data_IF_859025617234
#
_entry.id   IF_859025617234
#
_cell.length_a   1.000
_cell.length_b   1.000
_cell.length_c   1.000
_cell.angle_alpha   90.00
_cell.angle_beta   90.00
_cell.angle_gamma   90.00
#
_symmetry.space_group_name_H-M   'P 1'
#
loop_
_entity.id
_entity.type
_entity.pdbx_description
1 polymer ?
#
# COMPACT_ATOMS: atom_id res chain seq x y z
N UNK A 1 36.93 10.41 29.79
CA UNK A 1 37.27 10.16 30.69
C UNK A 1 38.36 11.71 31.26
N UNK A 2 38.27 12.26 31.75
CA UNK A 2 39.14 13.30 32.70
C UNK A 2 40.40 12.29 32.74
N UNK A 3 41.70 12.86 33.10
CA UNK A 3 42.98 12.67 33.28
C UNK A 3 42.67 12.48 34.88
N UNK A 4 42.06 12.76 35.55
CA UNK A 4 41.99 12.91 37.18
C UNK A 4 41.30 11.30 37.27
N UNK A 5 40.02 11.02 36.75
CA UNK A 5 39.21 9.96 36.87
C UNK A 5 40.32 8.85 36.07
N UNK A 6 40.94 8.58 34.98
CA UNK A 6 42.20 7.91 34.26
C UNK A 6 43.22 7.04 35.80
N UNK A 7 43.77 8.53 36.75
CA UNK A 7 44.64 8.30 37.60
C UNK A 7 43.94 7.18 38.81
N UNK A 8 42.60 7.99 39.18
CA UNK A 8 41.90 7.37 40.17
C UNK A 8 41.30 5.68 40.07
N UNK A 9 41.19 5.46 38.56
CA UNK A 9 40.53 4.24 38.18
C UNK A 9 41.85 3.22 37.96
N UNK A 10 43.11 3.69 37.78
CA UNK A 10 44.12 2.68 37.68
C UNK A 10 44.97 1.98 38.89
N UNK A 11 43.87 1.97 40.12
CA UNK A 11 44.41 1.02 41.15
C UNK A 11 43.41 -0.10 41.22
N UNK A 12 42.66 -0.17 40.33
CA UNK A 12 41.77 -1.18 39.81
C UNK A 12 41.83 -1.88 38.54
N UNK A 13 42.56 -1.16 37.70
CA UNK A 13 42.23 -0.99 36.14
C UNK A 13 44.29 -0.78 35.70
N UNK A 14 44.38 -1.80 34.82
CA UNK A 14 45.80 -1.53 33.94
C UNK A 14 45.32 0.17 33.43
N UNK A 15 46.60 0.92 33.50
CA UNK A 15 46.49 2.07 33.22
C UNK A 15 44.89 2.90 33.05
N UNK A 16 44.29 2.62 33.72
CA UNK A 16 42.96 3.71 34.42
C UNK A 16 41.90 4.15 33.40
N UNK A 17 41.85 2.55 32.03
CA UNK A 17 41.69 3.15 30.92
C UNK A 17 40.13 2.28 30.88
N UNK A 18 38.84 2.73 31.38
CA UNK A 18 37.63 2.21 31.60
C UNK A 18 37.22 1.50 29.90
N UNK A 19 37.80 2.16 28.90
CA UNK A 19 37.22 2.02 27.35
C UNK A 19 37.61 0.31 27.17
N UNK A 20 38.99 0.80 27.26
CA UNK A 20 39.96 -1.10 26.94
C UNK A 20 39.70 -1.98 27.75
N UNK A 21 39.10 -1.76 29.01
CA UNK A 21 38.78 -2.71 30.08
C UNK A 21 36.99 -3.55 29.82
N UNK A 22 36.29 -2.68 29.41
CA UNK A 22 34.88 -3.01 28.86
C UNK A 22 35.21 -3.70 27.48
N UNK A 23 35.43 -3.45 26.70
CA UNK A 23 36.00 -4.32 25.39
C UNK A 23 36.93 -4.98 25.71
N UNK A 24 37.38 -5.51 26.80
CA UNK A 24 38.13 -7.03 27.31
C UNK A 24 37.38 -7.73 28.01
N UNK A 25 36.21 -6.75 28.76
CA UNK A 25 35.24 -7.94 29.74
C UNK A 25 34.60 -8.95 29.42
N UNK A 26 34.26 -9.31 28.39
CA UNK A 26 33.72 -10.44 28.25
C UNK A 26 34.97 -11.69 27.82
N UNK A 27 36.02 -11.45 27.31
CA UNK A 27 37.29 -12.47 27.56
C UNK A 27 38.00 -12.48 28.66
N UNK A 28 37.87 -11.44 29.68
CA UNK A 28 38.54 -12.05 31.10
C UNK A 28 37.32 -12.68 31.93
N UNK A 29 36.24 -12.17 31.88
CA UNK A 29 35.08 -13.11 32.19
C UNK A 29 35.32 -14.54 32.11
N UNK A 30 35.81 -14.81 30.89
CA UNK A 30 35.95 -16.45 30.66
C UNK A 30 37.10 -16.80 30.76
N UNK A 31 38.20 -16.31 30.76
CA UNK A 31 39.59 -16.60 31.63
C UNK A 31 39.99 -16.48 32.72
N UNK A 32 39.06 -15.63 33.68
CA UNK A 32 39.04 -15.54 35.13
C UNK A 32 37.82 -14.75 35.74
N UNK A 33 36.63 -15.82 35.87
CA UNK A 33 35.55 -15.40 36.26
C UNK A 33 35.48 -14.71 37.99
N UNK A 34 36.22 -15.47 38.59
CA UNK A 34 36.59 -15.40 39.99
C UNK A 34 36.77 -13.92 40.09
N UNK A 35 38.29 -14.08 40.08
CA UNK A 35 38.52 -12.22 39.98
C UNK A 35 38.28 -11.68 39.33
N UNK A 36 37.32 -11.47 38.24
CA UNK A 36 36.67 -10.07 37.15
C UNK A 36 35.60 -9.87 38.29
N UNK A 37 34.79 -10.95 38.43
CA UNK A 37 33.48 -10.83 39.62
C UNK A 37 33.80 -10.23 41.01
N UNK A 38 35.11 -10.20 41.33
CA UNK A 38 35.54 -9.74 42.30
C UNK A 38 36.34 -8.42 42.59
N UNK A 39 36.53 -7.97 41.53
CA UNK A 39 36.41 -6.26 41.10
C UNK A 39 34.97 -5.91 40.45
N UNK A 40 34.62 -6.49 39.75
CA UNK A 40 33.12 -5.76 39.84
C UNK A 40 31.94 -5.96 40.54
N UNK A 41 32.36 -6.29 41.91
CA UNK A 41 31.69 -6.41 42.98
C UNK A 41 31.88 -5.75 44.14
N UNK A 42 33.24 -4.60 44.08
CA UNK A 42 33.79 -4.14 44.73
C UNK A 42 33.35 -2.61 44.39
N UNK A 43 33.05 -2.88 46.13
CA UNK A 43 31.87 -1.53 46.28
C UNK A 43 32.54 -0.14 46.36
N UNK A 44 33.77 0.22 46.05
CA UNK A 44 35.07 1.20 45.83
C UNK A 44 34.71 1.76 44.32
N UNK A 45 35.03 0.11 43.50
CA UNK A 45 35.54 0.46 42.21
C UNK A 45 33.49 1.11 41.69
N UNK A 46 32.85 0.44 41.79
CA UNK A 46 31.31 0.77 41.68
C UNK A 46 31.48 2.25 42.23
N UNK A 47 31.42 2.90 43.41
CA UNK A 47 30.93 3.86 43.54
C UNK A 47 31.69 4.81 42.52
N UNK A 48 32.89 4.52 42.26
CA UNK A 48 33.61 5.28 41.28
C UNK A 48 33.21 5.52 39.65
N UNK A 49 32.78 4.06 39.40
CA UNK A 49 32.14 3.98 37.96
C UNK A 49 30.92 4.78 37.97
N UNK A 50 30.13 5.81 39.04
CA UNK A 50 28.86 5.93 39.36
C UNK A 50 29.42 7.85 38.99
N UNK A 51 30.94 7.70 39.88
CA UNK A 51 31.32 9.20 40.88
C UNK A 51 31.85 9.80 40.13
N UNK A 52 33.02 9.20 38.97
CA UNK A 52 34.42 9.80 38.57
C UNK A 52 33.66 11.17 37.67
N UNK A 53 34.71 11.97 37.66
CA UNK A 53 35.03 12.99 36.82
C UNK A 53 35.00 12.69 35.30
N UNK A 54 33.75 12.95 34.98
CA UNK A 54 33.55 13.19 33.29
C UNK A 54 34.13 14.19 32.69
N UNK A 55 35.03 13.53 31.77
CA UNK A 55 35.58 15.08 30.84
C UNK A 55 34.75 15.67 30.20
N UNK A 56 34.39 16.98 31.00
CA UNK A 56 34.11 18.27 30.61
C UNK A 56 34.01 18.60 28.88
N UNK A 57 33.02 17.80 28.03
CA UNK A 57 32.93 18.40 26.79
C UNK A 57 31.79 19.60 26.24
N UNK A 58 32.94 20.20 25.80
CA UNK A 58 32.46 21.44 25.65
C UNK A 58 31.28 21.59 24.54
N UNK A 59 30.21 21.79 24.61
CA UNK A 59 29.41 22.14 23.21
C UNK A 59 29.27 23.59 23.65
N UNK A 60 29.72 23.28 21.89
CA UNK A 60 30.04 24.88 21.46
C UNK A 60 28.92 25.26 20.27
N UNK A 61 27.97 26.03 21.35
CA UNK A 61 26.61 26.86 20.52
C UNK A 61 27.01 27.92 20.05
N UNK A 62 27.29 27.48 18.37
CA UNK A 62 27.18 28.86 17.46
C UNK A 62 25.97 29.67 17.53
N UNK A 63 26.00 30.82 18.80
CA UNK A 63 25.02 31.60 18.48
C UNK A 63 24.58 32.22 17.19
N UNK A 64 25.14 32.47 15.97
CA UNK A 64 25.32 33.26 14.65
C UNK A 64 25.12 32.43 13.82
N UNK A 65 24.81 30.73 14.23
CA UNK A 65 24.82 29.68 13.26
C UNK A 65 23.28 29.31 13.47
N UNK A 66 22.77 29.42 12.82
CA UNK A 66 20.72 28.82 12.50
C UNK A 66 21.23 27.47 11.56
N UNK A 67 21.16 26.65 12.59
CA UNK A 67 21.02 25.07 11.59
C UNK A 67 19.19 24.73 11.35
N UNK A 68 19.49 25.16 9.61
CA UNK A 68 17.99 25.01 9.15
C UNK A 68 17.90 23.63 9.12
N UNK A 69 17.13 22.72 10.17
CA UNK A 69 16.63 21.65 10.32
C UNK A 69 15.11 21.17 9.06
N UNK A 70 15.16 20.73 7.74
CA UNK A 70 13.95 20.60 7.41
C UNK A 70 13.25 19.04 7.92
N UNK A 71 12.27 18.46 7.97
CA UNK A 71 11.80 17.60 8.01
C UNK A 71 10.31 17.12 6.95
N UNK A 72 10.69 15.89 6.01
CA UNK A 72 9.75 15.62 5.02
C UNK A 72 9.34 14.58 5.61
N UNK A 73 8.19 14.27 5.51
CA UNK A 73 7.23 13.14 5.79
C UNK A 73 7.09 11.99 4.14
N UNK A 74 8.50 11.26 4.34
CA UNK A 74 8.83 10.51 2.99
C UNK A 74 7.02 9.19 3.25
N UNK A 75 6.38 9.50 2.67
CA UNK A 75 5.68 8.38 2.25
C UNK A 75 6.10 7.32 1.53
N UNK A 76 6.55 6.38 1.83
CA UNK A 76 6.78 5.02 0.86
C UNK A 76 5.53 4.27 0.72
N UNK A 77 5.93 4.18 -0.74
CA UNK A 77 4.65 3.08 -1.79
C UNK A 77 5.27 1.49 -1.90
N UNK A 78 5.60 1.23 -0.78
CA UNK A 78 6.07 -0.08 -0.79
C UNK A 78 7.65 0.00 -0.45
N UNK A 79 8.62 -0.66 -1.68
CA UNK A 79 9.62 -0.74 -2.04
C UNK A 79 10.10 0.81 -2.79
N UNK A 80 9.32 1.55 -3.02
CA UNK A 80 9.22 2.83 -3.96
C UNK A 80 9.20 4.07 -2.69
N UNK A 81 9.97 5.47 -3.17
CA UNK A 81 10.51 6.64 -2.28
C UNK A 81 9.44 7.70 -2.55
N UNK A 82 9.13 7.49 -3.82
CA UNK A 82 7.88 8.25 -4.26
C UNK A 82 6.93 7.70 -5.06
N UNK A 83 5.64 8.29 -4.80
CA UNK A 83 4.75 7.65 -5.75
C UNK A 83 4.26 7.71 -7.30
N UNK A 84 5.74 8.55 -7.66
CA UNK A 84 5.45 8.30 -9.46
C UNK A 84 6.42 7.16 -9.47
N UNK A 85 7.42 7.10 -8.95
CA UNK A 85 8.66 5.80 -9.17
C UNK A 85 7.32 4.18 -8.96
N UNK A 86 6.68 4.32 -7.63
CA UNK A 86 5.78 3.11 -7.91
C UNK A 86 4.62 3.46 -9.26
N UNK A 87 3.92 4.24 -9.48
CA UNK A 87 3.20 4.06 -10.82
C UNK A 87 4.14 3.81 -12.27
N UNK A 88 5.48 4.33 -12.09
CA UNK A 88 6.29 3.81 -13.45
C UNK A 88 6.49 2.61 -13.08
N UNK A 89 6.49 2.21 -12.21
CA UNK A 89 6.88 0.53 -12.01
C UNK A 89 5.82 -0.44 -12.28
N UNK A 90 4.60 0.02 -12.02
CA UNK A 90 3.60 -0.31 -11.76
C UNK A 90 3.13 -0.33 -13.46
N UNK A 91 3.02 0.46 -14.20
CA UNK A 91 3.14 1.06 -15.68
C UNK A 91 3.80 -0.06 -16.64
N UNK A 92 5.13 -0.34 -15.91
CA UNK A 92 6.26 -1.28 -16.53
C UNK A 92 5.60 -2.48 -16.61
N UNK A 93 5.41 -3.03 -14.85
CA UNK A 93 5.19 -4.00 -14.69
C UNK A 93 3.68 -4.66 -15.65
N UNK A 94 2.09 -3.87 -15.60
CA UNK A 94 1.27 -3.58 -16.34
C UNK A 94 1.57 -4.17 -18.06
N UNK A 95 2.48 -3.24 -18.94
CA UNK A 95 2.92 -3.85 -20.15
C UNK A 95 3.48 -4.98 -20.40
N UNK A 96 4.40 -5.39 -19.72
CA UNK A 96 4.96 -6.41 -19.55
C UNK A 96 4.44 -8.26 -19.47
N UNK A 97 3.63 -7.61 -18.96
CA UNK A 97 2.49 -8.86 -18.34
C UNK A 97 1.03 -8.89 -19.35
N UNK A 98 0.96 -7.75 -19.83
CA UNK A 98 -0.50 -7.82 -20.70
C UNK A 98 -0.65 -8.49 -21.45
N UNK A 99 0.08 -9.61 -21.80
CA UNK A 99 0.15 -11.21 -22.76
C UNK A 99 0.51 -12.30 -21.85
N UNK A 100 1.18 -12.54 -20.82
CA UNK A 100 1.02 -13.28 -19.83
C UNK A 100 0.52 -13.21 -18.91
N UNK A 101 -0.43 -12.59 -18.12
CA UNK A 101 -1.68 -12.06 -17.30
C UNK A 101 -2.82 -12.55 -18.12
N UNK A 102 -3.90 -13.57 -17.67
CA UNK A 102 -5.15 -13.44 -18.55
C UNK A 102 -6.11 -12.41 -17.78
N UNK A 103 -6.04 -11.83 -16.80
CA UNK A 103 -6.79 -10.99 -16.53
C UNK A 103 -6.71 -9.53 -16.97
N UNK A 104 -5.11 -9.30 -17.04
CA UNK A 104 -4.77 -8.36 -17.55
C UNK A 104 -4.91 -8.11 -19.69
N UNK A 105 -5.00 -8.96 -20.35
CA UNK A 105 -5.10 -9.32 -21.37
C UNK A 105 -6.65 -9.46 -21.92
N UNK A 106 -7.78 -9.56 -20.64
CA UNK A 106 -8.77 -9.83 -20.62
C UNK A 106 -9.44 -8.36 -20.68
N UNK A 107 -8.72 -7.63 -19.99
CA UNK A 107 -9.08 -6.64 -19.43
C UNK A 107 -8.90 -5.06 -20.71
N UNK A 108 -7.33 -5.25 -21.07
CA UNK A 108 -6.96 -4.63 -22.50
C UNK A 108 -7.86 -4.78 -24.05
N UNK A 109 -7.61 -5.89 -24.31
CA UNK A 109 -7.91 -6.90 -25.18
C UNK A 109 -9.40 -7.48 -25.15
N UNK A 110 -10.16 -8.12 -24.52
CA UNK A 110 -10.95 -8.86 -24.64
C UNK A 110 -12.32 -8.38 -23.39
N UNK A 111 -12.83 -7.20 -23.57
CA UNK A 111 -13.34 -6.35 -22.18
C UNK A 111 -14.35 -7.37 -22.28
N UNK A 112 -15.32 -7.87 -23.32
CA UNK A 112 -16.34 -9.30 -23.31
C UNK A 112 -16.40 -10.27 -22.18
N UNK A 113 -15.23 -10.60 -22.18
CA UNK A 113 -14.58 -11.77 -21.01
C UNK A 113 -14.93 -11.37 -19.59
N UNK A 114 -15.02 -9.80 -19.42
CA UNK A 114 -15.21 -9.39 -18.10
C UNK A 114 -15.84 -10.14 -17.27
N UNK A 115 -15.35 -10.61 -16.05
CA UNK A 115 -16.06 -11.11 -14.87
C UNK A 115 -15.91 -11.09 -13.42
N UNK A 116 -16.75 -11.02 -12.74
CA UNK A 116 -15.96 -11.37 -11.46
C UNK A 116 -14.80 -12.16 -10.91
N UNK A 117 -14.58 -13.29 -12.02
CA UNK A 117 -13.89 -14.06 -11.65
C UNK A 117 -12.59 -13.24 -12.20
N UNK A 118 -12.84 -12.85 -13.10
CA UNK A 118 -11.19 -11.85 -13.62
C UNK A 118 -11.26 -10.75 -13.25
N UNK A 119 -11.92 -10.14 -12.07
CA UNK A 119 -11.51 -9.11 -11.42
C UNK A 119 -10.83 -9.85 -10.18
N UNK A 120 -11.26 -10.47 -9.46
CA UNK A 120 -10.62 -11.32 -8.89
C UNK A 120 -9.72 -11.87 -8.60
N UNK A 121 -9.29 -12.27 -10.07
CA UNK A 121 -7.70 -12.86 -10.67
C UNK A 121 -6.56 -11.70 -10.75
N UNK A 122 -7.33 -10.62 -11.04
CA UNK A 122 -6.53 -9.44 -11.59
C UNK A 122 -6.26 -8.78 -9.89
N UNK A 123 -6.78 -8.51 -8.93
CA UNK A 123 -6.75 -7.99 -7.64
C UNK A 123 -5.51 -8.99 -7.07
N UNK A 124 -6.08 -10.25 -7.50
CA UNK A 124 -4.68 -10.95 -6.28
C UNK A 124 -3.65 -11.01 -7.11
N UNK A 125 -3.61 -10.94 -8.63
CA UNK A 125 -2.25 -10.93 -9.37
C UNK A 125 -1.41 -9.44 -8.98
N UNK A 126 -2.44 -8.27 -8.96
CA UNK A 126 -1.74 -7.21 -8.34
C UNK A 126 -1.18 -7.08 -7.13
N UNK A 127 -1.53 -7.69 -6.13
CA UNK A 127 -1.41 -8.06 -4.69
C UNK A 127 -0.50 -8.65 -5.01
N UNK A 128 0.22 -9.78 -5.59
CA UNK A 128 1.49 -10.57 -5.33
C UNK A 128 2.27 -9.89 -6.58
N UNK A 129 2.16 -9.19 -6.56
CA UNK A 129 3.37 -8.37 -7.12
C UNK A 129 3.60 -6.83 -6.54
N UNK A 130 3.37 -7.37 -5.18
CA UNK A 130 3.46 -5.90 -4.25
C UNK A 130 2.27 -4.26 -4.69
N UNK A 131 1.17 -5.12 -6.07
CA UNK A 131 0.79 -3.27 -6.53
C UNK A 131 -0.91 -3.66 -5.85
N UNK A 132 -1.07 -3.15 -4.52
CA UNK A 132 -2.12 -3.24 -3.48
C UNK A 132 -3.05 -2.12 -4.43
N UNK A 133 -4.12 -2.62 -4.03
CA UNK A 133 -5.53 -1.68 -4.75
C UNK A 133 -5.40 -0.21 -4.07
N UNK A 134 -5.60 -0.68 -3.05
CA UNK A 134 -5.65 0.73 -1.66
C UNK A 134 -3.72 1.52 -2.18
N UNK A 135 -2.73 1.40 -2.18
CA UNK A 135 -1.86 2.10 -2.56
C UNK A 135 -1.58 2.96 -3.94
N UNK A 136 -2.11 1.66 -5.20
CA UNK A 136 -2.06 2.59 -5.99
C UNK A 136 -2.91 3.66 -5.88
N UNK A 137 -4.34 3.45 -5.36
CA UNK A 137 -4.85 4.69 -5.28
C UNK A 137 -4.34 5.47 -4.06
N UNK A 138 -3.88 5.66 -3.08
CA UNK A 138 -2.86 6.24 -2.76
C UNK A 138 -1.65 6.95 -3.36
N UNK A 139 -0.96 6.30 -4.27
CA UNK A 139 -0.43 6.75 -5.11
C UNK A 139 -1.04 7.97 -6.50
N UNK A 140 -1.79 7.45 -6.58
CA UNK A 140 -2.91 8.49 -7.80
C UNK A 140 -3.19 9.61 -7.40
N UNK A 141 -3.56 9.48 -5.87
CA UNK A 141 -4.21 10.61 -5.22
C UNK A 141 -2.92 11.70 -5.19
N UNK A 142 -1.63 10.86 -4.50
CA UNK A 142 -0.65 12.22 -4.52
C UNK A 142 0.08 12.59 -5.72
N UNK A 143 0.43 11.47 -6.48
CA UNK A 143 0.95 11.81 -7.93
C UNK A 143 0.03 13.37 -8.47
N UNK A 144 -1.27 12.43 -8.86
CA UNK A 144 -2.39 12.81 -9.81
C UNK A 144 -3.87 13.72 -9.22
N UNK A 145 -3.71 14.22 -7.93
CA UNK A 145 -4.66 14.64 -7.31
C UNK A 145 -6.34 14.12 -7.74
N UNK A 146 -5.98 12.76 -7.78
CA UNK A 146 -7.35 12.16 -8.10
C UNK A 146 -7.49 10.89 -6.88
N UNK A 147 -8.65 10.88 -6.06
CA UNK A 147 -8.93 10.02 -5.31
C UNK A 147 -9.65 8.88 -5.83
N UNK A 148 -9.45 7.76 -5.25
CA UNK A 148 -10.49 6.82 -5.34
C UNK A 148 -10.82 6.49 -6.69
N UNK A 149 -9.71 6.56 -7.39
CA UNK A 149 -9.73 5.83 -8.61
C UNK A 149 -9.89 4.17 -8.77
N UNK A 150 -10.75 3.80 -9.85
CA UNK A 150 -10.71 2.41 -9.70
C UNK A 150 -9.94 1.47 -10.04
N UNK A 151 -9.60 0.27 -9.89
CA UNK A 151 -8.78 -0.67 -10.10
C UNK A 151 -8.71 -0.67 -11.89
N UNK A 152 -10.20 -0.60 -12.50
CA UNK A 152 -9.62 -0.55 -14.12
C UNK A 152 -9.01 0.48 -14.51
N UNK A 153 -9.50 1.40 -13.93
CA UNK A 153 -8.95 3.01 -14.79
C UNK A 153 -7.40 2.76 -14.25
N UNK A 154 -7.16 2.69 -13.34
CA UNK A 154 -5.58 2.56 -13.08
C UNK A 154 -4.80 1.56 -14.03
N UNK A 155 -5.53 0.55 -14.25
CA UNK A 155 -4.67 -0.63 -15.48
C UNK A 155 -4.53 0.15 -16.52
N UNK A 156 -5.37 0.64 -16.71
CA UNK A 156 -6.09 1.04 -18.32
C UNK A 156 -4.48 2.43 -18.51
N UNK A 157 -5.02 3.50 -17.74
CA UNK A 157 -4.15 4.06 -17.63
C UNK A 157 -2.33 3.60 -17.21
N UNK A 158 -2.12 2.59 -16.71
CA UNK A 158 -0.65 2.01 -16.88
C UNK A 158 -0.51 2.23 -18.40
N UNK A 159 -1.16 0.97 -18.71
CA UNK A 159 -0.87 0.80 -19.59
C UNK A 159 -0.93 1.45 -21.52
N UNK A 160 -1.47 2.77 -20.92
CA UNK A 160 -2.08 3.54 -21.71
C UNK A 160 -2.46 5.13 -20.95
N UNK A 161 -0.77 6.10 -20.85
CA UNK A 161 -1.15 7.25 -20.28
C UNK A 161 -1.61 8.17 -20.82
N UNK A 162 -2.68 8.05 -21.95
CA UNK A 162 -3.79 8.89 -22.80
C UNK A 162 -5.08 8.44 -21.83
N UNK A 163 -5.39 7.13 -21.03
CA UNK A 163 -6.88 7.09 -20.99
C UNK A 163 -6.97 8.00 -19.04
N UNK A 164 -8.08 8.18 -19.46
CA UNK A 164 -8.05 8.80 -18.50
C UNK A 164 -8.12 8.13 -16.45
N UNK A 165 -8.09 8.76 -15.86
CA UNK A 165 -8.22 7.62 -14.18
C UNK A 165 -9.33 8.27 -13.94
N UNK A 166 -10.14 7.06 -13.79
CA UNK A 166 -11.49 7.39 -13.42
C UNK A 166 -12.12 7.07 -11.90
N UNK A 167 -13.14 7.49 -11.36
CA UNK A 167 -13.75 6.67 -10.05
C UNK A 167 -14.55 5.66 -10.74
N UNK A 168 -14.79 4.76 -9.55
CA UNK A 168 -16.23 4.21 -10.40
C UNK A 168 -17.42 4.38 -10.58
N UNK A 169 -17.44 5.41 -9.71
CA UNK A 169 -19.03 5.99 -10.21
C UNK A 169 -18.66 7.05 -11.78
N UNK A 170 -17.76 7.53 -12.22
CA UNK A 170 -17.74 8.14 -13.08
C UNK A 170 -17.49 7.42 -14.39
N UNK A 171 -16.54 6.00 -14.09
CA UNK A 171 -16.78 4.34 -15.16
C UNK A 171 -18.16 4.16 -15.28
N UNK A 172 -18.99 3.74 -14.64
CA UNK A 172 -20.34 3.03 -14.45
C UNK A 172 -21.10 3.62 -14.90
N UNK A 173 -21.01 5.03 -14.94
CA UNK A 173 -22.06 6.44 -15.09
C UNK A 173 -22.10 6.22 -16.82
N UNK A 174 -20.31 6.54 -17.40
CA UNK A 174 -20.40 6.42 -18.50
C UNK A 174 -20.73 5.11 -19.51
N UNK A 175 -20.46 3.81 -18.99
CA UNK A 175 -20.64 2.88 -19.69
C UNK A 175 -22.37 2.48 -19.38
N UNK A 176 -23.15 3.00 -18.75
CA UNK A 176 -24.53 2.67 -18.72
C UNK A 176 -25.09 3.90 -19.31
N UNK A 177 -24.48 5.30 -19.90
CA UNK A 177 -24.68 6.03 -20.84
C UNK A 177 -24.24 5.76 -22.11
N UNK A 178 -23.24 4.42 -22.05
CA UNK A 178 -22.49 4.41 -23.91
C UNK A 178 -24.17 3.46 -23.80
N UNK A 179 -24.84 2.55 -22.74
CA UNK A 179 -25.71 1.11 -23.31
C UNK A 179 -27.04 2.11 -23.79
N UNK A 180 -27.17 3.33 -22.80
CA UNK A 180 -28.95 4.03 -23.49
C UNK A 180 -28.00 4.72 -24.38
N UNK A 181 -26.78 4.51 -25.30
CA UNK A 181 -27.41 4.73 -26.64
C UNK A 181 -27.52 4.03 -27.39
N UNK A 182 -27.56 2.44 -27.05
CA UNK A 182 -27.75 1.41 -27.80
C UNK A 182 -28.63 1.01 -27.58
N UNK A 183 -29.45 0.98 -26.68
CA UNK A 183 -31.09 0.40 -26.07
C UNK A 183 -31.90 1.64 -25.74
N UNK A 184 -33.20 1.43 -26.25
CA UNK A 184 -34.36 2.33 -25.79
C UNK A 184 -35.20 1.47 -23.98
N UNK A 185 -34.59 1.34 -23.17
CA UNK A 185 -35.02 1.28 -21.93
C UNK A 185 -36.30 1.33 -21.75
N UNK A 186 -37.23 0.36 -21.12
CA UNK A 186 -38.71 1.33 -20.56
C UNK A 186 -38.49 1.73 -19.07
N UNK A 187 -39.49 2.24 -18.47
CA UNK A 187 -39.08 2.72 -17.79
C UNK A 187 -39.26 1.64 -16.17
N UNK A 188 -39.56 0.73 -16.22
CA UNK A 188 -39.37 -0.54 -15.50
C UNK A 188 -37.82 -0.72 -15.77
N UNK A 189 -37.42 -0.86 -16.79
CA UNK A 189 -36.09 -1.21 -17.37
C UNK A 189 -35.02 0.23 -16.28
N UNK A 190 -35.41 0.86 -16.41
CA UNK A 190 -34.00 2.36 -16.08
C UNK A 190 -34.31 2.02 -14.39
N UNK A 191 -35.01 1.63 -14.03
CA UNK A 191 -35.33 1.58 -12.43
C UNK A 191 -34.47 0.21 -11.90
N UNK A 192 -34.54 -0.95 -12.67
CA UNK A 192 -33.76 -1.49 -12.55
C UNK A 192 -32.14 -1.96 -12.91
N UNK A 193 -31.79 -0.30 -13.90
CA UNK A 193 -31.06 0.05 -14.03
C UNK A 193 -29.81 0.73 -13.01
N UNK A 194 -30.79 1.50 -12.16
CA UNK A 194 -30.14 2.20 -11.15
C UNK A 194 -29.82 1.49 -10.02
N UNK A 195 -30.88 0.33 -9.64
CA UNK A 195 -30.11 -0.59 -8.80
C UNK A 195 -28.65 -1.25 -8.99
N UNK A 196 -28.25 -1.67 -10.45
CA UNK A 196 -27.49 -2.10 -10.93
C UNK A 196 -26.68 -1.03 -10.67
N UNK A 197 -26.53 -0.12 -11.01
CA UNK A 197 -25.63 0.76 -10.78
C UNK A 197 -24.87 1.03 -9.99
N UNK A 198 -25.76 0.97 -8.38
CA UNK A 198 -25.11 0.88 -7.11
C UNK A 198 -24.26 -0.09 -6.94
N UNK A 199 -24.53 -1.43 -7.45
CA UNK A 199 -23.93 -2.55 -7.60
C UNK A 199 -22.41 -2.54 -8.18
N UNK A 200 -22.58 -1.87 -9.17
CA UNK A 200 -21.20 -2.05 -10.40
C UNK A 200 -20.76 -0.91 -9.60
N UNK A 201 -21.00 -0.05 -8.96
CA UNK A 201 -19.77 1.43 -8.90
C UNK A 201 -19.36 0.43 -6.94
N UNK A 202 -19.82 -0.45 -6.81
CA UNK A 202 -19.10 -1.21 -5.54
C UNK A 202 -18.58 -2.57 -6.17
N UNK A 203 -18.67 -2.68 -7.04
CA UNK A 203 -18.41 -4.31 -7.63
C UNK A 203 -17.59 -3.93 -8.84
N UNK A 204 -17.89 -3.15 -9.85
CA UNK A 204 -16.82 -2.60 -11.00
C UNK A 204 -17.65 -4.14 -11.88
N UNK A 205 -18.22 -4.85 -11.26
CA UNK A 205 -19.19 -6.17 -12.38
C UNK A 205 -20.37 -6.72 -11.71
N UNK A 206 -21.03 -7.57 -12.37
CA UNK A 206 -22.16 -7.94 -11.88
C UNK A 206 -22.02 -9.37 -12.45
N UNK A 207 -22.71 -10.69 -11.65
CA UNK A 207 -23.44 -12.14 -12.23
C UNK A 207 -25.04 -12.16 -12.31
N UNK A 208 -25.57 -12.93 -13.04
CA UNK A 208 -26.97 -13.29 -12.62
C UNK A 208 -27.51 -13.23 -11.29
N UNK A 209 -26.28 -13.79 -10.40
CA UNK A 209 -26.29 -14.58 -9.29
C UNK A 209 -26.65 -13.38 -8.16
N UNK A 210 -25.77 -12.24 -8.29
CA UNK A 210 -25.69 -11.11 -7.53
C UNK A 210 -27.50 -10.83 -7.55
N UNK A 211 -28.29 -10.66 -8.88
CA UNK A 211 -29.55 -10.35 -8.32
C UNK A 211 -30.62 -10.97 -7.39
N UNK A 212 -29.96 -12.26 -7.08
CA UNK A 212 -30.71 -13.14 -5.85
C UNK A 212 -29.99 -13.01 -4.36
N UNK A 213 -29.05 -12.55 -4.51
CA UNK A 213 -28.01 -12.65 -3.48
C UNK A 213 -27.64 -10.96 -3.05
N UNK A 214 -28.43 -10.28 -3.83
CA UNK A 214 -27.63 -8.41 -3.27
C UNK A 214 -29.53 -7.90 -2.60
N UNK A 215 -29.43 -7.58 -1.72
CA UNK A 215 -30.45 -7.20 -0.86
C UNK A 215 -31.64 -6.55 -1.81
N UNK A 216 -30.68 -5.06 -2.21
CA UNK A 216 -31.18 -3.83 -2.87
C UNK A 216 -31.74 -5.15 -4.87
N UNK A 217 -31.50 -5.84 -4.80
CA UNK A 217 -32.04 -6.30 -6.22
C UNK A 217 -33.27 -7.68 -5.95
N UNK A 218 -32.94 -8.43 -5.24
CA UNK A 218 -33.61 -9.19 -4.30
C UNK A 218 -35.27 -9.00 -3.92
N UNK A 219 -34.80 -7.66 -3.34
CA UNK A 219 -36.09 -6.72 -3.02
C UNK A 219 -37.21 -6.26 -4.31
N UNK A 220 -36.99 -6.27 -5.27
CA UNK A 220 -37.31 -5.67 -6.44
C UNK A 220 -37.93 -6.79 -6.89
N UNK A 221 -37.40 -8.50 -6.58
CA UNK A 221 -38.07 -9.88 -7.32
C UNK A 221 -36.81 -10.54 -7.92
N UNK A 222 -35.82 -10.16 -7.41
CA UNK A 222 -34.16 -11.07 -7.61
C UNK A 222 -34.54 -11.37 -9.37
N UNK A 223 -33.56 -12.03 -9.67
CA UNK A 223 -33.21 -12.81 -11.01
C UNK A 223 -34.41 -12.95 -12.01
N UNK A 224 -35.23 -13.90 -11.51
CA UNK A 224 -36.70 -14.02 -11.98
C UNK A 224 -37.76 -13.06 -12.62
N UNK A 225 -37.53 -12.03 -11.71
CA UNK A 225 -38.54 -10.74 -12.50
C UNK A 225 -37.44 -9.95 -12.94
N UNK A 226 -35.89 -9.55 -12.88
CA UNK A 226 -35.15 -9.27 -13.70
C UNK A 226 -35.23 -10.05 -15.22
N UNK A 227 -35.22 -11.74 -15.36
CA UNK A 227 -35.39 -12.24 -17.14
C UNK A 227 -36.60 -11.94 -17.31
N UNK A 228 -37.71 -11.41 -16.64
CA UNK A 228 -38.97 -11.06 -17.34
C UNK A 228 -38.79 -9.90 -17.71
N UNK A 229 -38.08 -9.09 -17.45
CA UNK A 229 -37.98 -7.17 -17.98
C UNK A 229 -36.96 -6.65 -18.79
N UNK A 230 -35.47 -7.98 -18.67
CA UNK A 230 -34.78 -8.03 -19.60
C UNK A 230 -34.62 -9.00 -20.66
N UNK A 231 -35.82 -9.74 -20.44
CA UNK A 231 -35.52 -11.03 -21.45
C UNK A 231 -34.00 -11.34 -21.36
N UNK A 232 -33.39 -11.78 -22.25
CA UNK A 232 -32.24 -12.30 -21.91
C UNK A 232 -31.12 -11.88 -21.04
N UNK A 233 -31.40 -12.00 -19.74
CA UNK A 233 -30.84 -11.57 -18.70
C UNK A 233 -28.78 -11.79 -19.03
N UNK A 234 -28.80 -12.71 -19.31
CA UNK A 234 -27.15 -13.23 -19.71
C UNK A 234 -26.76 -12.33 -20.00
N UNK A 235 -26.88 -11.99 -21.35
CA UNK A 235 -26.36 -11.14 -22.28
C UNK A 235 -26.25 -9.84 -22.23
N UNK A 236 -27.54 -9.38 -21.76
CA UNK A 236 -27.49 -8.49 -21.18
C UNK A 236 -26.80 -7.89 -19.89
N UNK A 237 -26.18 -9.04 -18.89
CA UNK A 237 -25.34 -8.73 -18.09
C UNK A 237 -23.45 -8.47 -18.53
N UNK A 238 -23.75 -9.58 -19.53
CA UNK A 238 -21.92 -9.48 -20.26
C UNK A 238 -21.94 -7.91 -21.05
N UNK A 239 -23.16 -7.58 -21.70
CA UNK A 239 -23.20 -6.21 -22.06
C UNK A 239 -22.41 -5.20 -21.72
N UNK A 240 -23.46 -5.22 -19.75
CA UNK A 240 -22.64 -4.44 -18.98
C UNK A 240 -21.58 -4.40 -18.29
N UNK A 241 -21.01 -5.73 -18.11
CA UNK A 241 -19.59 -5.85 -17.60
C UNK A 241 -19.00 -5.68 -18.93
N UNK A 242 -18.82 -5.58 -20.34
CA UNK A 242 -18.06 -5.29 -21.53
C UNK A 242 -18.05 -3.80 -21.37
N UNK A 243 -19.08 -3.07 -21.29
CA UNK A 243 -18.92 -1.72 -21.35
C UNK A 243 -18.62 -0.77 -20.11
N UNK A 244 -18.28 -1.62 -18.80
CA UNK A 244 -17.44 -1.43 -17.82
C UNK A 244 -15.77 -1.32 -17.77
N UNK A 245 -15.99 -2.21 -18.48
CA UNK A 245 -14.28 -2.46 -18.81
C UNK A 245 -13.97 -1.94 -19.92
N UNK A 246 -14.80 -1.51 -20.68
CA UNK A 246 -14.06 -1.07 -22.03
C UNK A 246 -14.17 1.06 -21.92
#
# INVERSE_FOLDING_TARGET
>A
MSGDARTEFARWIPDGDIGAFAGKLPTLIKQDFTGTMKLLRDEEFQKLLLEYQRAHVPFLVGYGVRDTVTSEKIQRFGSYDTAEGYLDAFSRFVKENSDKVDALSILLMRPRDWSPKVLNELRRTLTQNHFDERKLQEAHRAAHHKSLADVISIVKHAAAAQEPVLTAEERVTRALEKLAGRHTFTFEQMQWLSLVREQLIKNLTIEEEDFDNTPLLQGRGGAAKAKRVFGELKLFVAELNEAVAA
#
